data_IF_839840718261
#
_entry.id   IF_839840718261
#
_cell.length_a   1.000
_cell.length_b   1.000
_cell.length_c   1.000
_cell.angle_alpha   90.00
_cell.angle_beta   90.00
_cell.angle_gamma   90.00
#
_symmetry.space_group_name_H-M   'P 1'
#
loop_
_entity.id
_entity.type
_entity.pdbx_description
1 polymer ?
#
# COMPACT_ATOMS: atom_id res chain seq x y z
N UNK A 1 0.37 14.00 26.59
CA UNK A 1 -0.83 14.41 25.64
C UNK A 1 -0.68 14.34 24.74
N UNK A 2 -1.18 13.71 23.48
CA UNK A 2 -0.60 13.23 22.23
C UNK A 2 -1.85 13.94 21.41
N UNK A 3 -0.91 14.52 20.28
CA UNK A 3 -1.50 15.18 19.44
C UNK A 3 -1.76 14.13 18.18
N UNK A 4 -3.24 14.47 17.60
CA UNK A 4 -3.72 13.70 16.79
C UNK A 4 -3.45 14.46 15.46
N UNK A 5 -3.01 13.65 14.41
CA UNK A 5 -2.68 13.62 12.98
C UNK A 5 -3.35 13.12 12.10
N UNK A 6 -4.01 13.24 11.11
CA UNK A 6 -5.08 12.26 10.25
C UNK A 6 -3.71 12.16 9.61
N UNK A 7 -4.58 10.96 8.73
CA UNK A 7 -3.63 10.11 7.78
C UNK A 7 -3.48 10.56 6.26
N UNK A 8 -1.98 10.45 5.61
CA UNK A 8 -2.37 11.17 4.38
C UNK A 8 -1.11 10.67 3.72
N UNK A 9 -1.15 10.12 2.57
CA UNK A 9 -1.19 9.29 1.50
C UNK A 9 0.42 9.95 0.99
N UNK A 10 1.51 9.69 1.42
CA UNK A 10 2.80 10.11 0.66
C UNK A 10 2.82 9.75 -1.06
N UNK A 11 3.38 11.07 -1.49
CA UNK A 11 3.21 10.71 -3.27
C UNK A 11 2.30 10.56 -3.91
N UNK A 12 1.25 11.10 -3.32
CA UNK A 12 -0.17 11.13 -3.87
C UNK A 12 0.10 12.13 -4.76
N UNK A 13 0.86 13.23 -4.90
CA UNK A 13 0.71 14.61 -5.63
C UNK A 13 1.73 14.09 -7.06
N UNK A 14 2.42 12.81 -7.09
CA UNK A 14 3.00 12.94 -8.27
C UNK A 14 2.24 11.65 -9.24
N UNK A 15 2.10 12.22 -10.33
CA UNK A 15 0.89 11.70 -10.82
C UNK A 15 1.49 10.56 -11.33
N UNK A 16 1.00 9.44 -11.05
CA UNK A 16 0.80 8.03 -10.88
C UNK A 16 0.98 7.88 -12.50
N UNK A 17 2.03 7.47 -12.76
CA UNK A 17 2.17 7.07 -14.13
C UNK A 17 1.80 5.28 -13.90
N UNK A 18 1.02 5.34 -15.14
CA UNK A 18 0.35 3.88 -15.13
C UNK A 18 1.60 2.88 -15.15
N UNK A 19 1.58 1.85 -13.90
CA UNK A 19 2.93 1.06 -14.16
C UNK A 19 2.43 -0.21 -15.22
N UNK A 20 3.32 0.00 -16.14
CA UNK A 20 3.08 -0.92 -17.11
C UNK A 20 4.26 -2.52 -16.88
N UNK A 21 3.71 -3.83 -17.05
CA UNK A 21 4.61 -4.86 -16.46
C UNK A 21 4.29 -5.90 -17.94
N UNK A 22 5.13 -6.93 -18.25
CA UNK A 22 5.13 -8.10 -19.03
C UNK A 22 4.26 -8.79 -18.44
N UNK A 23 3.23 -9.74 -19.12
CA UNK A 23 3.17 -10.73 -18.41
C UNK A 23 4.05 -12.25 -17.94
N UNK A 24 4.04 -12.69 -16.69
CA UNK A 24 5.26 -13.77 -15.76
C UNK A 24 5.80 -12.49 -15.34
N UNK A 25 6.18 -11.57 -15.72
CA UNK A 25 7.09 -10.56 -14.45
C UNK A 25 6.39 -9.86 -13.65
N UNK A 26 7.38 -9.95 -12.25
CA UNK A 26 7.10 -9.50 -10.74
C UNK A 26 6.83 -7.76 -10.70
N UNK A 27 5.97 -7.81 -10.45
CA UNK A 27 5.84 -6.26 -9.91
C UNK A 27 5.60 -6.10 -8.86
N UNK A 28 6.60 -4.60 -8.14
CA UNK A 28 5.87 -4.34 -6.60
C UNK A 28 5.38 -3.12 -6.71
N UNK A 29 3.92 -2.79 -6.19
CA UNK A 29 3.44 -1.92 -5.38
C UNK A 29 4.03 -0.99 -4.43
N UNK A 30 4.16 -0.11 -4.02
CA UNK A 30 4.47 0.73 -3.04
C UNK A 30 3.44 1.87 -2.35
N UNK A 31 3.11 1.80 -1.25
CA UNK A 31 2.35 3.04 -0.52
C UNK A 31 3.35 3.26 0.93
N UNK A 32 3.22 4.76 0.94
CA UNK A 32 3.96 4.84 2.48
C UNK A 32 2.77 6.31 2.51
N UNK A 33 2.74 6.46 4.06
CA UNK A 33 0.99 6.94 4.27
C UNK A 33 2.13 7.63 5.92
N UNK A 34 1.77 9.06 6.33
CA UNK A 34 2.07 9.39 7.53
C UNK A 34 0.88 9.48 8.57
N UNK A 35 0.86 9.86 9.65
CA UNK A 35 -0.42 9.96 10.79
C UNK A 35 0.06 9.43 11.97
N UNK A 36 -0.94 10.11 12.91
CA UNK A 36 -0.36 9.78 14.47
C UNK A 36 -1.81 9.42 14.73
N UNK A 37 -1.99 8.31 15.10
CA UNK A 37 -1.14 7.48 15.31
C UNK A 37 -0.65 7.07 13.76
N UNK A 38 0.06 5.80 13.76
CA UNK A 38 1.01 5.46 12.28
C UNK A 38 -0.43 4.72 11.93
N UNK A 39 -0.63 4.87 10.42
CA UNK A 39 -1.67 4.08 9.56
C UNK A 39 -1.71 3.13 9.24
N UNK A 40 -2.89 2.43 9.17
CA UNK A 40 -2.91 1.29 8.44
C UNK A 40 -3.08 0.87 6.77
N UNK A 41 -2.16 0.48 6.11
CA UNK A 41 -1.70 0.76 4.78
C UNK A 41 -2.92 -1.14 4.06
N UNK A 42 -3.75 -0.37 3.50
CA UNK A 42 -4.63 -1.66 2.80
C UNK A 42 -4.92 -1.71 1.26
N UNK A 43 -4.56 -2.70 0.70
CA UNK A 43 -4.33 -2.94 -0.74
C UNK A 43 -6.00 -3.63 -1.38
N UNK A 44 -6.19 -2.52 -2.55
CA UNK A 44 -7.61 -3.39 -2.92
C UNK A 44 -7.49 -3.46 -4.74
N UNK A 45 -8.43 -3.99 -5.15
CA UNK A 45 -8.39 -3.91 -6.58
C UNK A 45 -9.42 -2.47 -6.65
N UNK A 46 -9.38 -1.80 -7.86
CA UNK A 46 -9.99 -0.48 -8.00
C UNK A 46 -11.66 -0.88 -8.64
N UNK A 47 -11.85 -2.30 -8.74
CA UNK A 47 -13.18 -3.06 -9.79
C UNK A 47 -13.74 -3.67 -8.67
N UNK A 48 -13.10 -3.53 -7.00
CA UNK A 48 -13.58 -4.44 -6.15
C UNK A 48 -13.22 -5.75 -5.63
N UNK A 49 -12.33 -6.05 -7.11
CA UNK A 49 -12.35 -7.88 -7.15
C UNK A 49 -11.47 -8.11 -6.39
N UNK A 50 -11.48 -9.18 -6.15
CA UNK A 50 -10.70 -10.13 -5.15
C UNK A 50 -9.02 -9.71 -5.88
N UNK A 51 -8.00 -10.04 -4.64
CA UNK A 51 -5.99 -9.70 -5.32
C UNK A 51 -6.45 -11.60 -5.09
N UNK A 52 -5.99 -11.94 -6.51
CA UNK A 52 -5.59 -13.45 -6.78
C UNK A 52 -4.03 -13.31 -5.43
N UNK A 53 -4.69 -14.39 -5.07
CA UNK A 53 -3.36 -15.11 -3.45
C UNK A 53 -2.69 -16.29 -4.77
N UNK A 54 -2.11 -15.78 -5.69
CA UNK A 54 -1.32 -17.05 -6.04
C UNK A 54 -0.68 -17.72 -4.41
N UNK A 55 0.37 -19.09 -5.84
CA UNK A 55 1.19 -19.90 -4.58
C UNK A 55 2.14 -19.62 -3.88
N UNK A 56 2.17 -17.78 -3.95
CA UNK A 56 3.29 -17.29 -3.56
C UNK A 56 2.94 -16.64 -2.58
N UNK A 57 2.95 -17.53 -1.08
CA UNK A 57 2.96 -17.13 0.13
C UNK A 57 3.82 -15.85 0.53
N UNK A 58 3.68 -14.48 0.71
CA UNK A 58 3.57 -13.76 1.38
C UNK A 58 3.32 -12.11 1.12
N UNK A 59 1.55 -12.29 1.24
CA UNK A 59 0.96 -10.70 0.62
C UNK A 59 1.12 -10.20 2.15
N UNK A 60 1.96 -9.46 2.43
CA UNK A 60 1.93 -8.56 3.37
C UNK A 60 0.41 -7.44 3.52
N UNK A 61 -0.65 -8.18 3.12
CA UNK A 61 -1.99 -6.77 2.85
C UNK A 61 -1.98 -5.98 3.85
N UNK A 62 -1.41 -5.86 5.00
CA UNK A 62 -1.37 -5.44 6.42
C UNK A 62 0.45 -4.95 6.16
N UNK A 63 0.97 -3.81 6.47
CA UNK A 63 2.13 -3.53 6.68
C UNK A 63 1.61 -3.41 8.33
N UNK A 64 2.16 -4.07 9.40
CA UNK A 64 2.14 -2.85 10.67
C UNK A 64 3.99 -2.42 10.41
N UNK A 65 4.09 -1.30 10.08
CA UNK A 65 5.02 -0.61 10.11
C UNK A 65 5.19 -0.50 11.56
N UNK A 66 6.12 -1.48 12.22
CA UNK A 66 7.08 -1.84 13.36
C UNK A 66 7.49 -0.11 13.94
N UNK A 67 7.27 0.40 14.71
CA UNK A 67 7.89 1.82 15.32
C UNK A 67 9.09 1.10 15.59
N UNK A 68 10.75 1.56 15.02
CA UNK A 68 12.02 1.73 16.05
C UNK A 68 11.56 2.72 16.61
#
# INVERSE_FOLDING_TARGET
>A
MILLIPPSILGSDIAVMPLVVNEGENVRLWCSASGVPRPVIKWKRKDGSVIPLGSWKKITIIQEVKAV
#
